data_IF_183119633605
#
_entry.id   IF_183119633605
#
_cell.length_a   1.000
_cell.length_b   1.000
_cell.length_c   1.000
_cell.angle_alpha   90.00
_cell.angle_beta   90.00
_cell.angle_gamma   90.00
#
_symmetry.space_group_name_H-M   'P 1'
#
loop_
_entity.id
_entity.type
_entity.pdbx_description
1 polymer ?
#
# COMPACT_ATOMS: atom_id res chain seq x y z
N UNK A 1 -3.29 9.65 30.34
CA UNK A 1 -4.26 8.61 29.44
C UNK A 1 -3.56 8.09 27.98
N UNK A 2 -2.70 7.45 27.48
CA UNK A 2 -1.67 6.92 26.67
C UNK A 2 -2.84 5.85 25.52
N UNK A 3 -2.68 6.62 24.59
CA UNK A 3 -3.45 5.97 23.50
C UNK A 3 -3.26 4.76 23.13
N UNK A 4 -3.57 3.60 23.73
CA UNK A 4 -3.50 2.27 23.15
C UNK A 4 -3.31 2.04 21.83
N UNK A 5 -2.28 1.65 21.22
CA UNK A 5 -1.88 1.55 19.84
C UNK A 5 -3.11 1.00 19.51
N UNK A 6 -3.81 1.23 18.30
CA UNK A 6 -5.03 0.21 17.71
C UNK A 6 -4.36 -0.64 17.05
N UNK A 7 -4.50 -2.18 17.78
CA UNK A 7 -4.02 -3.47 17.89
C UNK A 7 -4.73 -3.49 16.24
N UNK A 8 -3.83 -4.50 15.50
CA UNK A 8 -3.50 -4.67 13.62
C UNK A 8 -3.72 -5.72 13.81
N UNK A 9 -4.06 -6.72 14.89
CA UNK A 9 -3.75 -8.26 15.05
C UNK A 9 -3.34 -8.78 13.74
N UNK A 10 -4.36 -9.55 12.74
CA UNK A 10 -3.66 -9.94 11.26
C UNK A 10 -3.04 -9.38 10.89
N UNK A 11 -2.85 -8.38 10.84
CA UNK A 11 -2.13 -6.98 9.74
C UNK A 11 -0.49 -6.54 10.71
N UNK A 12 0.00 -6.14 9.89
CA UNK A 12 1.34 -5.75 10.40
C UNK A 12 1.14 -3.78 10.60
N UNK A 13 0.26 -3.17 10.29
CA UNK A 13 0.12 -2.14 10.42
C UNK A 13 1.08 -1.65 9.36
N UNK A 14 2.28 -2.04 8.58
CA UNK A 14 2.74 -1.13 8.06
C UNK A 14 3.14 -1.76 6.31
N UNK A 15 3.46 -1.41 5.40
CA UNK A 15 2.87 -1.08 4.21
C UNK A 15 4.61 -0.80 3.55
N UNK A 16 5.28 -1.54 3.28
CA UNK A 16 6.91 -1.11 2.16
C UNK A 16 6.76 -0.61 1.35
N UNK A 17 7.44 0.51 1.16
CA UNK A 17 7.10 1.59 -0.08
C UNK A 17 8.29 1.32 -0.88
N UNK A 18 9.08 0.95 -1.88
CA UNK A 18 10.29 1.09 -2.62
C UNK A 18 10.27 1.50 -4.10
N UNK A 19 11.24 2.42 -4.36
CA UNK A 19 11.41 3.43 -5.68
C UNK A 19 12.71 2.85 -5.98
N UNK A 20 12.54 1.85 -7.25
CA UNK A 20 13.46 1.07 -8.22
C UNK A 20 14.09 2.17 -8.64
N UNK A 21 14.06 3.71 -9.00
CA UNK A 21 14.38 5.13 -9.77
C UNK A 21 15.70 5.53 -8.97
N UNK A 22 14.95 6.13 -7.62
CA UNK A 22 15.47 6.80 -6.68
C UNK A 22 16.61 5.68 -5.53
N UNK A 23 16.58 4.45 -5.56
CA UNK A 23 16.91 3.61 -4.63
C UNK A 23 16.48 3.91 -2.82
N UNK A 24 15.67 4.14 -3.29
CA UNK A 24 14.78 4.49 -1.64
C UNK A 24 14.02 3.45 -1.21
N UNK A 25 13.66 3.47 0.40
CA UNK A 25 12.68 2.75 1.35
C UNK A 25 11.92 3.50 2.20
N UNK A 26 10.76 3.24 1.95
CA UNK A 26 9.96 4.10 3.15
C UNK A 26 8.95 3.39 3.81
N UNK A 27 8.69 3.47 4.94
CA UNK A 27 7.52 2.26 5.43
C UNK A 27 6.22 3.80 5.68
N UNK A 28 5.11 2.98 4.93
CA UNK A 28 4.00 3.61 5.13
C UNK A 28 3.13 3.26 5.98
N UNK A 29 2.63 3.92 7.17
CA UNK A 29 1.17 3.20 8.03
C UNK A 29 0.29 2.67 7.28
N UNK A 30 -0.47 1.74 7.63
CA UNK A 30 -1.30 1.04 7.16
C UNK A 30 -2.37 1.95 7.44
N UNK A 31 -3.50 2.16 6.83
CA UNK A 31 -4.92 2.83 6.90
C UNK A 31 -5.96 1.95 7.39
N UNK A 32 -6.48 2.36 8.29
CA UNK A 32 -7.46 1.49 8.81
C UNK A 32 -8.90 0.97 7.66
N UNK A 33 -9.32 2.07 6.97
CA UNK A 33 -9.84 1.97 6.10
C UNK A 33 -9.48 0.90 4.91
N UNK A 34 -7.87 0.20 4.58
CA UNK A 34 -7.63 -0.63 3.95
C UNK A 34 -8.35 -1.88 4.33
N UNK A 35 -8.29 -2.33 5.31
CA UNK A 35 -8.27 -3.31 6.18
C UNK A 35 -10.30 -3.58 6.31
N UNK A 36 -10.83 -2.41 6.43
CA UNK A 36 -12.30 -2.65 7.01
C UNK A 36 -12.72 -2.78 5.38
N UNK A 37 -12.47 -2.25 4.37
CA UNK A 37 -12.69 -1.81 2.60
C UNK A 37 -12.50 -3.36 2.08
N UNK A 38 -10.99 -3.69 2.19
CA UNK A 38 -10.69 -4.36 0.97
C UNK A 38 -9.96 -5.98 1.45
N UNK A 39 -9.95 -5.57 3.25
CA UNK A 39 -9.23 -7.04 3.90
C UNK A 39 -7.79 -6.71 3.72
N UNK A 40 -6.99 -7.06 2.40
CA UNK A 40 -5.75 -7.83 2.66
C UNK A 40 -5.12 -8.09 0.82
N UNK A 41 -4.38 -8.54 0.65
CA UNK A 41 -3.84 -8.68 -0.44
C UNK A 41 -4.32 -7.84 -1.86
N UNK A 42 -4.93 -9.12 -2.41
CA UNK A 42 -5.77 -8.28 -3.79
C UNK A 42 -6.26 -7.09 -3.41
N UNK A 43 -7.18 -7.29 -2.54
CA UNK A 43 -8.07 -6.15 -1.98
C UNK A 43 -7.29 -4.72 -2.04
N UNK A 44 -5.97 -4.88 -1.43
CA UNK A 44 -5.29 -3.79 -1.39
C UNK A 44 -4.34 -3.32 -2.34
N UNK A 45 -4.06 -4.58 -3.31
CA UNK A 45 -3.13 -4.35 -4.59
C UNK A 45 -4.05 -3.43 -5.38
N UNK A 46 -5.31 -4.18 -5.65
CA UNK A 46 -6.46 -3.11 -6.66
C UNK A 46 -6.55 -2.01 -5.54
N UNK A 47 -6.82 -1.56 -5.07
CA UNK A 47 -6.91 -0.18 -4.10
C UNK A 47 -5.76 0.63 -4.70
N UNK A 48 -4.50 0.13 -4.02
CA UNK A 48 -3.54 0.74 -4.33
C UNK A 48 -3.19 1.06 -6.21
N UNK A 49 -3.11 0.63 -6.68
CA UNK A 49 -3.39 0.48 -8.68
C UNK A 49 -4.23 1.47 -8.83
N UNK A 50 -5.88 1.09 -8.61
CA UNK A 50 -6.58 2.24 -8.92
C UNK A 50 -6.41 3.63 -8.02
N UNK A 51 -6.18 3.61 -7.43
CA UNK A 51 -5.68 5.44 -6.73
C UNK A 51 -4.38 5.62 -7.48
N UNK A 52 -3.48 5.24 -7.37
CA UNK A 52 -1.93 5.96 -7.55
C UNK A 52 -1.19 5.16 -9.13
N UNK A 53 -2.35 4.12 -9.97
CA UNK A 53 -1.75 4.16 -11.56
C UNK A 53 -2.59 4.90 -12.20
N UNK A 54 -1.74 6.49 -12.83
CA UNK A 54 -2.86 6.79 -13.93
C UNK A 54 -3.80 5.77 -14.68
N UNK A 55 -4.81 6.07 -15.21
CA UNK A 55 -5.52 5.08 -16.83
C UNK A 55 -4.48 5.56 -18.11
N UNK A 56 -4.00 4.20 -18.61
CA UNK A 56 -3.34 4.80 -20.08
C UNK A 56 -2.11 4.34 -19.79
N UNK A 57 -1.61 4.03 -18.41
CA UNK A 57 0.14 3.65 -18.03
C UNK A 57 0.19 3.03 -18.39
N UNK A 58 1.18 3.16 -19.39
CA UNK A 58 2.11 1.99 -20.29
C UNK A 58 2.76 0.81 -19.15
N UNK A 59 2.30 -0.65 -19.28
CA UNK A 59 2.65 -1.67 -18.42
C UNK A 59 4.18 -1.89 -18.00
N UNK A 60 4.70 -1.61 -18.94
CA UNK A 60 6.30 -1.62 -18.78
C UNK A 60 7.17 -0.70 -18.47
N UNK A 61 5.96 0.65 -18.18
CA UNK A 61 7.06 1.96 -18.10
C UNK A 61 7.30 2.20 -16.40
N UNK A 62 8.41 2.87 -15.60
CA UNK A 62 8.59 2.75 -14.34
C UNK A 62 7.64 3.38 -13.21
N UNK A 63 6.89 3.64 -14.07
CA UNK A 63 5.19 4.70 -13.40
C UNK A 63 4.34 3.35 -13.20
N UNK A 64 4.34 2.05 -13.86
CA UNK A 64 3.45 1.39 -13.12
C UNK A 64 4.00 0.83 -12.11
N UNK A 65 2.86 0.03 -11.10
CA UNK A 65 3.69 -0.18 -10.08
C UNK A 65 3.49 -1.94 -9.54
N UNK A 66 4.39 -2.60 -9.10
CA UNK A 66 4.11 -3.82 -8.60
C UNK A 66 3.99 -4.04 -7.16
N UNK A 67 2.95 -5.16 -7.22
CA UNK A 67 2.86 -5.31 -5.54
C UNK A 67 3.10 -6.94 -5.40
N UNK A 68 3.38 -6.91 -4.14
CA UNK A 68 3.29 -8.16 -3.77
C UNK A 68 2.27 -8.61 -1.97
#
# INVERSE_FOLDING_TARGET
MGRKADSWFGYMGRILRVNLTQHKSAIEPLRKEFVERFVGGRGFGAKILFDEVPKGTDPLRPNNKLIF
#
